data_IF_249363931451
#
_entry.id   IF_249363931451
#
_cell.length_a   1.000
_cell.length_b   1.000
_cell.length_c   1.000
_cell.angle_alpha   90.00
_cell.angle_beta   90.00
_cell.angle_gamma   90.00
#
_symmetry.space_group_name_H-M   'P 1'
#
loop_
_entity.id
_entity.type
_entity.pdbx_description
1 polymer ?
#
# COMPACT_ATOMS: atom_id res chain seq x y z
N UNK A 1 30.14 41.88 -37.56
CA UNK A 1 28.51 41.45 -37.62
C UNK A 1 28.56 40.02 -37.81
N UNK A 2 28.12 39.07 -36.79
CA UNK A 2 27.10 38.96 -35.86
C UNK A 2 27.35 38.49 -34.72
N UNK A 3 26.60 38.02 -33.76
CA UNK A 3 26.97 37.64 -32.35
C UNK A 3 25.26 36.48 -33.05
N UNK A 4 26.00 35.58 -31.92
CA UNK A 4 24.19 34.79 -31.70
C UNK A 4 24.73 33.09 -31.51
N UNK A 5 25.00 32.46 -30.51
CA UNK A 5 24.38 32.08 -29.17
C UNK A 5 22.88 31.85 -29.66
N UNK A 6 22.69 29.86 -29.64
CA UNK A 6 21.84 29.64 -29.64
C UNK A 6 21.57 28.31 -29.07
N UNK A 7 21.78 28.42 -27.40
CA UNK A 7 21.82 26.63 -26.65
C UNK A 7 20.28 26.18 -27.08
N UNK A 8 20.34 24.77 -27.55
CA UNK A 8 19.19 23.86 -27.81
C UNK A 8 18.62 23.46 -26.16
N UNK A 9 17.63 24.30 -25.92
CA UNK A 9 16.61 24.48 -24.85
C UNK A 9 16.14 22.82 -24.54
N UNK A 10 16.73 22.26 -23.58
CA UNK A 10 16.49 20.86 -23.08
C UNK A 10 14.96 21.51 -22.24
N UNK A 11 13.79 20.89 -23.43
CA UNK A 11 12.43 20.86 -22.81
C UNK A 11 12.55 19.65 -22.21
N UNK A 12 12.78 19.74 -21.04
CA UNK A 12 12.25 18.84 -19.90
C UNK A 12 11.32 19.12 -19.40
N UNK A 13 10.16 18.50 -19.96
CA UNK A 13 8.49 18.23 -19.41
C UNK A 13 8.65 17.54 -18.41
N UNK A 14 9.73 18.06 -17.13
CA UNK A 14 9.21 16.98 -16.11
C UNK A 14 7.87 17.22 -15.97
N UNK A 15 6.78 16.21 -16.52
CA UNK A 15 5.85 16.06 -16.08
C UNK A 15 5.42 15.34 -14.91
N UNK A 16 5.58 16.26 -13.37
CA UNK A 16 5.01 15.51 -12.50
C UNK A 16 3.90 14.74 -12.55
N UNK A 17 4.35 12.87 -12.64
CA UNK A 17 4.04 11.88 -12.88
C UNK A 17 3.77 11.77 -11.30
N UNK A 18 2.63 12.18 -11.00
CA UNK A 18 2.59 11.87 -9.25
C UNK A 18 2.55 10.32 -8.86
N UNK A 19 3.73 10.29 -7.73
CA UNK A 19 4.19 9.09 -8.17
C UNK A 19 3.04 7.86 -7.50
N UNK A 20 2.27 7.49 -8.30
CA UNK A 20 1.30 6.78 -7.85
C UNK A 20 1.01 4.71 -8.10
N UNK A 21 1.06 4.51 -7.20
CA UNK A 21 0.92 2.67 -7.03
C UNK A 21 0.50 2.20 -8.28
N UNK A 22 0.98 1.74 -8.56
CA UNK A 22 0.56 0.29 -9.36
C UNK A 22 -1.17 -0.59 -8.81
N UNK A 23 -1.95 -0.38 -9.67
CA UNK A 23 -3.00 -1.08 -9.91
C UNK A 23 -2.47 -2.47 -9.46
N UNK A 24 -2.05 -2.88 -10.11
CA UNK A 24 -1.45 -4.79 -9.57
C UNK A 24 -0.86 -4.72 -8.39
N UNK A 25 -0.32 -3.26 -7.93
CA UNK A 25 0.13 -3.69 -6.24
C UNK A 25 -0.70 -3.15 -5.16
N UNK A 26 -1.70 -2.13 -5.98
CA UNK A 26 -2.92 -2.38 -5.18
C UNK A 26 -4.17 -3.25 -5.02
N UNK A 27 -4.15 -3.94 -5.47
CA UNK A 27 -4.76 -5.42 -5.73
C UNK A 27 -4.31 -6.75 -4.86
N UNK A 28 -2.78 -6.47 -4.83
CA UNK A 28 -1.72 -7.25 -3.84
C UNK A 28 -2.03 -6.85 -2.65
N UNK A 29 -2.23 -5.59 -2.47
CA UNK A 29 -2.24 -5.03 -1.02
C UNK A 29 -3.69 -5.58 -0.41
N UNK A 30 -5.16 -4.73 -1.26
CA UNK A 30 -5.79 -5.14 -0.81
C UNK A 30 -6.21 -6.96 -0.56
N UNK A 31 -6.02 -7.91 -1.18
CA UNK A 31 -6.23 -8.97 -1.12
C UNK A 31 -5.19 -9.83 0.02
N UNK A 32 -4.29 -8.98 0.42
CA UNK A 32 -3.25 -9.89 1.44
C UNK A 32 -3.58 -9.06 2.59
N UNK A 33 -4.08 -7.71 3.15
CA UNK A 33 -4.24 -6.89 4.09
C UNK A 33 -5.15 -6.41 4.51
N UNK A 34 -6.21 -6.24 3.13
CA UNK A 34 -7.91 -6.24 3.85
C UNK A 34 -8.79 -7.29 4.05
N UNK A 35 -9.07 -7.19 5.48
CA UNK A 35 -9.98 -8.59 6.55
C UNK A 35 -10.72 -9.32 5.57
N UNK A 36 -11.17 -8.19 4.89
CA UNK A 36 -12.32 -8.86 3.93
C UNK A 36 -12.07 -9.47 2.78
N UNK A 37 -11.35 -8.98 2.29
CA UNK A 37 -10.62 -9.70 0.83
C UNK A 37 -10.00 -11.27 1.18
N UNK A 38 -8.96 -11.16 2.62
CA UNK A 38 -8.78 -11.82 2.56
C UNK A 38 -9.06 -13.11 3.43
N UNK A 39 -10.65 -12.93 4.33
CA UNK A 39 -11.33 -13.61 5.10
C UNK A 39 -12.13 -14.64 3.44
N UNK A 40 -12.10 -13.94 2.76
CA UNK A 40 -12.75 -14.64 1.19
C UNK A 40 -11.87 -15.85 0.81
N UNK A 41 -10.69 -15.64 0.60
CA UNK A 41 -9.47 -16.56 0.18
C UNK A 41 -9.61 -17.76 1.48
N UNK A 42 -9.53 -17.58 2.28
CA UNK A 42 -9.09 -18.40 3.39
C UNK A 42 -10.34 -19.46 3.60
N UNK A 43 -11.56 -19.24 3.45
CA UNK A 43 -12.79 -20.10 3.17
C UNK A 43 -12.18 -21.31 3.13
N UNK A 44 -11.93 -21.89 2.70
CA UNK A 44 -11.77 -23.53 2.03
C UNK A 44 -10.26 -23.71 1.92
N UNK A 45 -9.41 -22.75 2.61
CA UNK A 45 -7.97 -22.94 3.44
C UNK A 45 -7.91 -24.07 4.57
N UNK A 46 -6.63 -24.94 4.21
CA UNK A 46 -6.38 -25.64 5.58
C UNK A 46 -6.35 -24.77 6.87
N UNK A 47 -7.12 -25.06 7.91
CA UNK A 47 -7.25 -23.65 9.07
C UNK A 47 -5.46 -23.59 9.59
N UNK A 48 -4.60 -24.76 9.42
CA UNK A 48 -3.35 -24.38 10.12
C UNK A 48 -2.42 -23.65 9.01
N UNK A 49 -2.72 -23.96 7.92
CA UNK A 49 -1.73 -23.12 7.14
C UNK A 49 -2.04 -21.41 7.15
N UNK A 50 -3.30 -21.55 7.15
CA UNK A 50 -3.73 -20.04 7.41
C UNK A 50 -3.16 -19.48 9.20
N UNK A 51 -2.97 -20.56 10.04
CA UNK A 51 -3.03 -19.85 11.67
C UNK A 51 -1.41 -19.32 11.43
N UNK A 52 -0.57 -20.17 10.98
CA UNK A 52 1.03 -19.84 10.47
C UNK A 52 0.94 -18.76 9.94
N UNK A 53 0.39 -18.25 8.45
CA UNK A 53 0.51 -17.12 8.31
C UNK A 53 -0.09 -15.48 8.56
N UNK A 54 -1.09 -15.92 9.99
CA UNK A 54 -1.61 -15.07 10.68
C UNK A 54 -0.36 -14.74 11.37
N UNK A 55 0.46 -15.53 12.09
CA UNK A 55 1.55 -15.30 13.09
C UNK A 55 2.44 -14.18 12.62
N UNK A 56 2.88 -13.46 11.42
CA UNK A 56 3.38 -12.39 10.69
C UNK A 56 2.69 -11.57 9.98
N UNK A 57 1.34 -11.38 9.95
CA UNK A 57 0.76 -10.92 9.31
C UNK A 57 -0.40 -10.04 10.17
N UNK A 58 -0.67 -8.41 9.06
CA UNK A 58 -1.68 -7.79 10.09
C UNK A 58 -2.33 -6.96 9.17
N UNK A 59 -3.23 -6.34 9.22
CA UNK A 59 -4.77 -6.20 8.62
C UNK A 59 -4.55 -4.71 8.80
N UNK A 60 -5.56 -4.35 7.36
CA UNK A 60 -6.04 -2.82 7.89
C UNK A 60 -7.62 -2.87 8.47
N UNK A 61 -8.02 -1.59 8.92
CA UNK A 61 -9.23 -1.63 9.65
C UNK A 61 -10.42 -2.78 8.82
N UNK A 62 -11.07 -3.38 9.51
CA UNK A 62 -12.28 -4.35 8.77
C UNK A 62 -13.31 -3.31 8.53
N UNK A 63 -13.67 -2.25 8.61
CA UNK A 63 -14.78 -1.23 8.28
C UNK A 63 -14.24 -0.12 6.76
N UNK A 64 -12.62 -0.55 6.50
CA UNK A 64 -12.99 0.03 5.20
C UNK A 64 -12.80 -0.64 4.02
N UNK A 65 -13.47 0.48 2.98
CA UNK A 65 -13.70 0.06 1.66
C UNK A 65 -12.34 -0.78 1.04
N UNK A 66 -12.21 -0.99 -0.36
CA UNK A 66 -11.21 -1.59 -0.89
C UNK A 66 -10.48 0.10 -1.56
N UNK A 67 -11.45 0.74 -1.91
CA UNK A 67 -11.53 1.96 -2.40
C UNK A 67 -10.45 3.18 -1.07
N UNK A 68 -10.95 3.06 0.19
CA UNK A 68 -10.58 3.48 1.35
C UNK A 68 -9.06 2.88 1.42
N UNK A 69 -8.15 2.03 1.40
CA UNK A 69 -7.33 1.49 1.55
C UNK A 69 -6.21 1.94 0.44
N UNK A 70 -6.81 1.91 -0.52
CA UNK A 70 -6.17 2.43 -1.87
C UNK A 70 -5.50 4.22 -1.93
N UNK A 71 -6.96 4.82 -1.57
CA UNK A 71 -6.60 6.41 -0.96
C UNK A 71 -5.61 6.52 -0.19
N UNK A 72 -5.33 5.66 0.87
CA UNK A 72 -4.37 5.57 2.00
C UNK A 72 -3.40 5.23 1.62
N UNK A 73 -2.82 4.11 0.62
CA UNK A 73 -1.72 3.64 0.57
C UNK A 73 -1.26 4.55 -0.57
N UNK A 74 -1.92 5.12 -1.54
CA UNK A 74 -0.69 6.45 -2.54
C UNK A 74 -0.94 7.69 -1.34
N UNK A 75 -1.24 8.12 -0.27
CA UNK A 75 -1.25 8.41 0.16
C UNK A 75 -0.04 8.81 1.54
N UNK A 76 -0.21 7.53 1.82
CA UNK A 76 1.17 7.49 2.56
C UNK A 76 2.96 6.88 1.30
N UNK A 77 2.15 6.31 0.49
CA UNK A 77 3.08 6.36 -0.74
C UNK A 77 4.11 7.76 -0.71
N UNK A 78 3.07 8.44 -1.41
CA UNK A 78 3.56 10.36 -1.93
C UNK A 78 4.30 10.74 -1.12
N UNK A 79 3.72 10.76 0.57
CA UNK A 79 4.14 11.28 1.36
C UNK A 79 5.49 10.57 2.38
N UNK A 80 5.45 9.62 1.99
CA UNK A 80 6.72 8.80 1.95
C UNK A 80 8.16 9.58 1.46
N UNK A 81 8.10 9.40 -0.30
CA UNK A 81 8.49 10.04 -1.07
C UNK A 81 8.85 11.21 -0.69
N UNK A 82 7.97 12.36 -0.67
CA UNK A 82 8.15 13.38 -0.43
C UNK A 82 9.13 13.80 0.72
N UNK A 83 9.29 12.70 2.04
CA UNK A 83 10.12 12.69 3.58
C UNK A 83 11.25 12.54 2.78
N UNK A 84 11.75 12.20 1.16
CA UNK A 84 13.27 11.22 0.96
C UNK A 84 13.24 9.79 1.33
N UNK A 85 11.77 9.53 2.00
CA UNK A 85 11.82 7.46 2.28
C UNK A 85 11.78 6.47 1.06
N UNK A 86 12.61 5.99 0.15
CA UNK A 86 12.74 5.37 -0.41
C UNK A 86 13.04 3.70 -0.67
N UNK A 87 13.00 3.32 0.83
CA UNK A 87 13.59 1.85 1.44
C UNK A 87 13.43 2.22 2.81
N UNK A 88 12.45 0.47 3.69
CA UNK A 88 12.38 0.40 4.65
C UNK A 88 11.04 0.62 4.89
N UNK A 89 10.32 1.08 6.19
CA UNK A 89 9.23 1.35 6.71
C UNK A 89 8.75 2.82 6.91
N UNK A 90 7.37 3.16 6.70
CA UNK A 90 6.68 4.35 6.71
C UNK A 90 5.26 4.36 7.67
N UNK A 91 5.24 4.86 8.57
CA UNK A 91 4.43 4.85 9.34
C UNK A 91 3.42 6.22 9.52
N UNK A 92 2.12 6.22 9.28
CA UNK A 92 1.47 7.51 9.16
C UNK A 92 -0.29 7.36 9.82
N UNK A 93 -0.74 7.83 10.11
CA UNK A 93 -2.12 8.67 10.22
C UNK A 93 -2.56 8.56 9.22
N UNK A 94 -3.81 8.00 9.22
CA UNK A 94 -5.09 8.16 7.89
C UNK A 94 -6.54 7.71 8.52
N UNK A 95 -7.22 8.45 8.77
CA UNK A 95 -8.68 8.41 9.13
C UNK A 95 -8.65 7.95 10.88
N UNK A 96 -7.43 8.28 12.00
CA UNK A 96 -7.70 8.01 12.52
C UNK A 96 -7.46 6.52 13.25
N UNK A 97 -6.25 6.20 12.42
CA UNK A 97 -5.60 4.68 11.95
C UNK A 97 -4.27 4.76 11.58
N UNK A 98 -3.21 3.71 12.16
CA UNK A 98 -1.86 3.88 11.20
C UNK A 98 -1.99 2.98 10.31
N UNK A 99 -1.08 3.57 9.02
CA UNK A 99 -0.78 2.63 8.01
C UNK A 99 0.24 2.69 8.13
N UNK A 100 0.88 1.14 7.78
CA UNK A 100 2.25 1.68 7.08
C UNK A 100 2.79 0.68 5.58
N UNK A 101 3.90 1.68 5.19
CA UNK A 101 3.80 1.27 3.76
C UNK A 101 5.32 0.66 3.78
N UNK A 102 5.40 -0.28 3.19
CA UNK A 102 7.03 -0.78 2.98
C UNK A 102 7.55 -0.26 1.70
N UNK A 103 8.93 0.16 1.40
CA UNK A 103 9.09 1.07 0.80
C UNK A 103 10.81 0.26 0.34
N UNK A 104 10.78 -0.29 -1.11
CA UNK A 104 11.96 -0.97 -1.57
C UNK A 104 12.46 -0.16 -2.74
N UNK A 105 13.74 0.46 -2.93
CA UNK A 105 14.12 1.10 -3.97
C UNK A 105 13.50 1.88 -4.83
N UNK A 106 12.42 2.86 -3.75
CA UNK A 106 11.89 3.84 -4.17
C UNK A 106 10.15 3.21 -4.53
N UNK A 107 10.25 1.97 -5.17
CA UNK A 107 8.80 1.55 -5.26
C UNK A 107 7.97 0.81 -3.98
N UNK A 108 6.67 0.66 -3.98
CA UNK A 108 6.35 0.22 -2.92
C UNK A 108 5.98 -1.58 -2.78
N UNK A 109 6.40 -1.75 -1.80
CA UNK A 109 6.68 -3.51 -1.50
C UNK A 109 5.53 -4.14 -1.02
N UNK A 110 4.61 -3.59 -0.33
CA UNK A 110 3.83 -3.52 0.48
C UNK A 110 3.07 -2.56 1.58
N UNK A 111 1.51 -2.50 1.58
CA UNK A 111 1.15 -2.09 3.27
C UNK A 111 0.02 -2.80 4.04
N UNK A 112 -0.10 -2.55 5.26
CA UNK A 112 -0.63 -2.99 6.13
C UNK A 112 -1.28 -2.22 7.24
N UNK A 113 -2.18 -2.39 7.69
CA UNK A 113 -2.37 -1.47 9.11
C UNK A 113 -1.86 -2.35 10.33
N UNK A 114 -2.47 -1.84 11.64
CA UNK A 114 -1.87 -2.72 12.97
C UNK A 114 -2.81 -3.67 13.33
N UNK A 115 -4.06 -3.96 12.91
CA UNK A 115 -5.13 -5.47 13.25
C UNK A 115 -4.55 -6.45 13.27
N UNK A 116 -4.66 -7.30 13.90
CA UNK A 116 -4.54 -8.89 14.10
C UNK A 116 -5.76 -9.43 13.72
N UNK A 117 -6.05 -10.35 13.30
CA UNK A 117 -7.37 -11.35 13.51
C UNK A 117 -6.62 -13.05 13.62
N UNK A 118 -7.33 -13.83 14.22
CA UNK A 118 -7.50 -14.70 14.60
C UNK A 118 -8.14 -15.48 12.93
N UNK A 119 -7.65 -17.17 12.81
CA UNK A 119 -8.99 -17.53 11.77
C UNK A 119 -10.52 -17.36 11.91
N UNK A 120 -10.82 -17.54 13.23
CA UNK A 120 -11.85 -17.92 13.29
C UNK A 120 -12.93 -16.18 13.35
N UNK A 121 -11.99 -15.14 13.91
CA UNK A 121 -12.47 -13.91 13.66
C UNK A 121 -12.74 -13.43 12.15
N UNK A 122 -11.50 -14.04 11.46
CA UNK A 122 -11.45 -13.67 9.87
C UNK A 122 -13.19 -14.01 9.00
N UNK A 123 -13.30 -15.35 9.73
CA UNK A 123 -14.74 -16.31 8.87
C UNK A 123 -15.95 -15.73 9.34
N UNK A 124 -15.81 -14.99 10.63
CA UNK A 124 -16.92 -13.81 11.13
C UNK A 124 -16.98 -13.09 10.07
N UNK A 125 -16.34 -12.21 9.79
CA UNK A 125 -16.64 -11.25 8.38
C UNK A 125 -17.66 -11.92 7.22
N UNK A 126 -17.60 -13.08 7.19
CA UNK A 126 -17.79 -13.46 6.05
C UNK A 126 -19.74 -13.78 5.95
N UNK A 127 -20.16 -13.48 7.14
CA UNK A 127 -21.75 -13.68 8.00
C UNK A 127 -22.60 -12.62 7.52
#
# INVERSE_FOLDING_TARGET
RGEARGEANRDKSEGESEAQVSQNKLKHINNRHNPNSYAQQIKNRPKADVVKELENKSFFNKDWSKKQIEDAVNAGYKEALEKGISSGQYTFSYGGENVTIALENGGIKTAFGDYKYTYQQLLELLK
#
